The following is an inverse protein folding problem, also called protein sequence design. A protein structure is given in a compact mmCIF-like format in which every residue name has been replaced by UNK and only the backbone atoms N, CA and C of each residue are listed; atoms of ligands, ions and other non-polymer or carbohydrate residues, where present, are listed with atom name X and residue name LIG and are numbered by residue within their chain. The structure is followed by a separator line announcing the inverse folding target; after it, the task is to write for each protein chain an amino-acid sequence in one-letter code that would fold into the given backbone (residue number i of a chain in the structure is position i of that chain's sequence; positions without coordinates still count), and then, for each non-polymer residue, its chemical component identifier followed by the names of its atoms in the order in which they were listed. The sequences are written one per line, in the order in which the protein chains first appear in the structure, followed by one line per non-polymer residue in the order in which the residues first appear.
data_IF_479649913195
#
_entry.id   IF_479649913195
#
_cell.length_a   1.000
_cell.length_b   1.000
_cell.length_c   1.000
_cell.angle_alpha   90.00
_cell.angle_beta   90.00
_cell.angle_gamma   90.00
#
_symmetry.space_group_name_H-M   'P 1'
#
loop_
_entity.id
_entity.type
_entity.pdbx_description
1 polymer ?
#
# COMPACT_ATOMS: atom_id res chain seq x y z
N UNK A 1 25.07 25.15 -51.07
CA UNK A 1 25.02 25.47 -49.21
C UNK A 1 24.39 26.62 -49.09
N UNK A 2 23.22 27.15 -49.79
CA UNK A 2 22.45 28.08 -50.12
C UNK A 2 20.90 27.57 -49.51
N UNK A 3 20.91 26.33 -49.47
CA UNK A 3 19.26 26.06 -49.36
C UNK A 3 18.92 25.63 -48.24
N UNK A 4 20.00 25.55 -46.88
CA UNK A 4 19.66 25.50 -45.96
C UNK A 4 18.90 26.51 -44.98
N UNK A 5 19.24 27.50 -45.08
CA UNK A 5 19.35 28.98 -44.55
C UNK A 5 17.63 29.37 -44.42
N UNK A 6 17.21 29.08 -45.59
CA UNK A 6 15.56 29.52 -45.97
C UNK A 6 14.86 28.62 -45.38
N UNK A 7 14.97 27.62 -44.49
CA UNK A 7 13.93 27.01 -44.19
C UNK A 7 13.49 27.10 -42.63
N UNK A 8 14.73 27.61 -41.97
CA UNK A 8 14.46 27.66 -40.56
C UNK A 8 13.85 29.38 -40.54
N UNK A 9 14.04 30.47 -40.86
CA UNK A 9 13.75 31.90 -41.15
C UNK A 9 11.60 31.52 -41.13
N UNK A 10 11.34 30.64 -41.78
CA UNK A 10 9.33 30.15 -42.22
C UNK A 10 8.99 29.32 -41.08
N UNK A 11 9.57 28.90 -40.37
CA UNK A 11 8.96 27.91 -39.31
C UNK A 11 8.78 29.11 -37.98
N UNK A 12 9.65 30.27 -37.84
CA UNK A 12 9.73 30.97 -36.51
C UNK A 12 8.82 32.24 -37.07
N UNK A 13 8.20 32.33 -38.10
CA UNK A 13 7.26 33.33 -38.58
C UNK A 13 5.46 33.38 -38.67
N UNK A 14 5.72 31.94 -38.41
CA UNK A 14 4.21 31.18 -38.11
C UNK A 14 3.79 31.00 -36.65
N UNK A 15 4.53 31.07 -35.76
CA UNK A 15 4.23 30.94 -34.51
C UNK A 15 3.91 32.24 -33.93
N UNK A 16 4.20 33.50 -34.16
CA UNK A 16 3.95 34.70 -33.67
C UNK A 16 2.68 35.51 -34.44
N UNK A 17 1.99 34.91 -35.34
CA UNK A 17 0.83 35.36 -36.29
C UNK A 17 -0.61 34.59 -35.60
N UNK A 18 -0.13 33.35 -35.34
CA UNK A 18 -1.58 32.32 -34.80
C UNK A 18 -2.17 32.41 -33.66
N UNK A 19 -1.85 33.45 -32.45
CA UNK A 19 -1.91 33.59 -31.24
C UNK A 19 -2.33 35.66 -30.72
N UNK A 20 -3.35 35.57 -31.47
CA UNK A 20 -4.15 36.91 -30.88
C UNK A 20 -5.17 36.62 -30.24
N UNK A 21 -5.99 36.82 -29.25
CA UNK A 21 -7.22 36.79 -28.45
C UNK A 21 -7.82 35.69 -28.41
N UNK A 22 -7.95 35.17 -26.88
CA UNK A 22 -8.90 34.73 -26.43
C UNK A 22 -8.86 35.65 -25.04
N UNK A 23 -9.63 36.58 -24.83
CA UNK A 23 -10.19 37.64 -24.67
C UNK A 23 -11.21 37.86 -23.61
N UNK A 24 -11.12 37.92 -22.70
CA UNK A 24 -11.15 39.22 -21.67
C UNK A 24 -12.94 39.74 -21.23
N UNK A 25 -13.22 40.09 -20.22
CA UNK A 25 -13.88 41.08 -20.05
C UNK A 25 -15.40 41.03 -19.01
N UNK A 26 -15.17 41.04 -17.53
CA UNK A 26 -16.33 40.86 -16.98
C UNK A 26 -17.59 42.13 -16.82
N UNK A 27 -18.70 42.55 -16.07
CA UNK A 27 -18.74 42.35 -14.94
C UNK A 27 -20.05 42.02 -14.45
N UNK A 28 -20.25 42.32 -13.11
CA UNK A 28 -21.62 42.97 -12.23
C UNK A 28 -23.22 42.08 -12.07
N UNK A 29 -23.75 42.05 -10.46
CA UNK A 29 -24.27 42.79 -9.72
C UNK A 29 -24.74 41.36 -9.04
N UNK A 30 -23.90 42.05 -7.36
CA UNK A 30 -24.77 41.60 -5.95
C UNK A 30 -25.55 40.43 -5.31
N UNK A 31 -25.29 40.52 -4.71
CA UNK A 31 -25.82 40.55 -3.25
C UNK A 31 -24.61 39.76 -2.10
N UNK A 32 -24.96 40.92 -0.91
CA UNK A 32 -23.69 41.09 -0.31
C UNK A 32 -24.68 40.42 0.93
N UNK A 33 -23.91 39.44 1.64
CA UNK A 33 -24.32 38.87 3.00
C UNK A 33 -23.41 39.02 3.54
N UNK A 34 -24.39 39.80 4.81
CA UNK A 34 -23.39 41.08 5.73
C UNK A 34 -22.69 39.51 6.92
N UNK A 35 -21.24 39.94 7.31
CA UNK A 35 -21.03 39.60 8.39
C UNK A 35 -21.69 40.34 9.93
N UNK A 36 -21.81 39.51 10.62
CA UNK A 36 -22.09 39.93 11.93
C UNK A 36 -20.92 39.95 13.04
N UNK A 37 -20.47 40.83 13.70
CA UNK A 37 -19.12 40.99 14.56
C UNK A 37 -19.60 40.03 16.06
N UNK A 38 -18.63 38.64 15.97
CA UNK A 38 -18.51 38.23 17.29
C UNK A 38 -16.72 38.70 17.56
N UNK A 39 -17.44 39.80 18.24
CA UNK A 39 -15.85 39.63 19.58
C UNK A 39 -15.41 38.46 20.22
N UNK A 40 -14.49 37.79 19.90
CA UNK A 40 -14.45 36.48 20.94
C UNK A 40 -12.87 36.26 20.57
N UNK A 41 -11.70 36.65 21.59
CA UNK A 41 -10.65 36.44 21.79
C UNK A 41 -10.33 34.68 22.65
N UNK A 42 -9.30 34.48 22.09
CA UNK A 42 -8.70 32.72 23.09
C UNK A 42 -8.01 32.77 24.04
N UNK A 43 -8.74 32.83 24.81
CA UNK A 43 -8.63 32.10 26.18
C UNK A 43 -7.78 31.31 26.79
N UNK A 44 -6.31 31.17 26.73
CA UNK A 44 -5.60 30.34 27.36
C UNK A 44 -5.19 30.82 28.68
N UNK A 45 -5.61 30.88 29.97
CA UNK A 45 -5.45 30.72 31.09
C UNK A 45 -6.16 30.01 32.02
N UNK A 46 -5.11 28.83 32.91
CA UNK A 46 -5.49 28.30 33.99
C UNK A 46 -6.40 28.91 34.91
N UNK A 47 -7.35 28.51 35.27
CA UNK A 47 -8.16 29.10 36.48
C UNK A 47 -8.14 27.97 37.81
N UNK A 48 -7.49 29.19 38.70
CA UNK A 48 -7.46 28.37 40.32
C UNK A 48 -9.02 28.28 40.84
N UNK A 49 -8.84 27.22 41.76
CA UNK A 49 -9.85 27.13 42.32
C UNK A 49 -11.05 27.78 43.04
N UNK A 50 -12.31 28.28 43.24
CA UNK A 50 -12.54 28.40 44.66
C UNK A 50 -13.64 26.96 45.63
N UNK A 51 -13.28 26.86 46.52
CA UNK A 51 -13.92 26.23 47.91
C UNK A 51 -14.79 26.34 48.76
N UNK A 52 -15.81 25.82 48.20
CA UNK A 52 -17.11 25.93 48.99
C UNK A 52 -17.72 24.26 48.99
N UNK A 53 -17.94 23.65 50.03
CA UNK A 53 -18.39 22.32 50.20
C UNK A 53 -20.11 22.10 50.15
N UNK A 54 -20.61 21.61 49.52
CA UNK A 54 -22.03 21.09 49.82
C UNK A 54 -22.44 19.62 49.10
N UNK A 55 -22.51 18.63 49.64
CA UNK A 55 -21.98 17.33 49.47
C UNK A 55 -22.96 16.76 47.89
N UNK A 56 -21.78 16.00 47.41
CA UNK A 56 -22.75 15.35 46.34
C UNK A 56 -21.75 13.76 46.23
N UNK A 57 -22.14 12.64 46.66
CA UNK A 57 -21.66 11.72 46.63
C UNK A 57 -20.42 11.06 45.26
N UNK A 58 -19.18 10.77 45.91
CA UNK A 58 -18.17 10.08 44.80
C UNK A 58 -19.45 8.83 44.06
N UNK A 59 -19.73 9.85 42.82
CA UNK A 59 -19.58 9.20 41.57
C UNK A 59 -18.04 8.32 41.10
N UNK A 60 -17.65 7.43 41.35
CA UNK A 60 -16.78 6.48 41.19
C UNK A 60 -16.68 5.72 39.85
N UNK A 61 -16.86 6.99 38.67
CA UNK A 61 -16.48 7.03 37.42
C UNK A 61 -15.85 5.69 36.67
N UNK A 62 -15.14 4.57 36.95
CA UNK A 62 -14.45 3.60 36.46
C UNK A 62 -13.44 4.21 34.75
N UNK A 63 -12.46 5.08 35.48
CA UNK A 63 -11.13 5.21 34.50
C UNK A 63 -10.42 4.35 34.26
N UNK A 64 -9.99 2.96 36.00
CA UNK A 64 -8.73 2.30 35.40
C UNK A 64 -9.08 0.93 34.60
N UNK A 65 -10.74 0.74 34.83
CA UNK A 65 -11.16 -0.41 34.47
C UNK A 65 -11.72 -0.33 33.02
N UNK A 66 -11.65 0.82 32.55
CA UNK A 66 -11.94 0.77 30.78
C UNK A 66 -10.42 0.76 30.46
N UNK A 67 -9.47 1.76 31.06
CA UNK A 67 -8.03 1.50 30.44
C UNK A 67 -7.36 -0.28 30.48
N UNK A 68 -7.95 -0.81 31.59
CA UNK A 68 -7.10 -2.26 31.98
C UNK A 68 -7.91 -3.14 30.73
N UNK A 69 -9.39 -2.87 30.15
CA UNK A 69 -10.05 -3.76 29.06
C UNK A 69 -9.36 -3.00 28.05
N UNK A 70 -9.35 -2.00 27.97
CA UNK A 70 -8.77 -1.60 26.26
C UNK A 70 -7.24 -2.10 26.25
N UNK A 71 -6.50 -2.56 27.05
CA UNK A 71 -5.54 -2.87 27.40
C UNK A 71 -5.29 -4.74 27.02
N UNK A 72 -6.78 -4.85 27.59
CA UNK A 72 -6.89 -6.40 27.47
C UNK A 72 -7.21 -6.87 26.40
N UNK A 73 -7.98 -5.94 25.79
CA UNK A 73 -8.71 -5.90 24.24
C UNK A 73 -7.23 -5.58 23.30
N UNK A 74 -6.37 -4.96 23.11
CA UNK A 74 -5.02 -4.90 22.53
C UNK A 74 -4.35 -5.75 22.98
N UNK A 75 -3.61 -6.09 24.47
CA UNK A 75 -3.06 -7.70 24.20
C UNK A 75 -3.69 -9.00 23.20
N UNK A 76 -4.91 -9.02 23.38
CA UNK A 76 -5.87 -10.04 23.01
C UNK A 76 -5.78 -10.16 21.46
N UNK A 77 -6.28 -8.85 20.62
CA UNK A 77 -6.12 -8.11 19.40
C UNK A 77 -4.36 -8.50 18.81
N UNK A 78 -2.97 -8.14 19.96
CA UNK A 78 -1.98 -8.75 19.15
C UNK A 78 -1.60 -10.17 19.54
N UNK A 79 -2.10 -10.96 20.02
CA UNK A 79 -1.95 -11.82 20.37
C UNK A 79 -2.29 -12.57 19.05
N UNK A 80 -3.49 -12.37 18.23
CA UNK A 80 -3.96 -12.95 17.07
C UNK A 80 -3.27 -12.07 15.72
N UNK A 81 -3.05 -13.10 14.72
CA UNK A 81 -2.38 -12.93 13.87
C UNK A 81 -3.24 -12.24 12.61
N UNK A 82 -4.17 -11.04 12.81
CA UNK A 82 -4.80 -10.73 11.87
C UNK A 82 -4.20 -10.22 10.43
N UNK A 83 -2.81 -10.44 10.16
CA UNK A 83 -2.47 -10.28 8.71
C UNK A 83 -2.92 -11.56 8.00
N UNK A 84 -3.29 -12.75 9.01
CA UNK A 84 -3.82 -13.70 7.68
C UNK A 84 -5.19 -14.16 7.67
N UNK A 85 -5.90 -13.27 8.14
CA UNK A 85 -7.61 -13.80 8.69
C UNK A 85 -8.32 -14.23 7.19
N UNK A 86 -7.95 -13.60 6.01
CA UNK A 86 -8.04 -14.21 5.00
C UNK A 86 -8.28 -16.17 4.49
N UNK A 87 -7.53 -16.48 5.51
CA UNK A 87 -7.04 -18.10 5.31
C UNK A 87 -7.77 -19.11 6.43
N UNK A 88 -8.75 -20.20 5.67
CA UNK A 88 -9.28 -20.90 6.56
C UNK A 88 -8.67 -21.63 7.91
N UNK A 89 -8.85 -21.65 9.33
CA UNK A 89 -8.29 -22.88 10.08
C UNK A 89 -7.39 -23.97 9.22
N UNK A 90 -6.24 -23.92 9.26
CA UNK A 90 -5.75 -25.09 8.57
C UNK A 90 -5.71 -26.06 10.33
N UNK A 91 -5.78 -26.96 10.38
CA UNK A 91 -5.54 -28.00 11.26
C UNK A 91 -4.46 -28.41 11.65
N UNK A 92 -4.07 -27.94 12.86
CA UNK A 92 -2.48 -28.21 13.62
C UNK A 92 -2.19 -30.02 13.11
N UNK A 93 -0.71 -29.80 12.66
CA UNK A 93 -0.42 -30.96 12.14
C UNK A 93 -0.16 -31.93 13.64
N UNK A 94 -0.46 -33.29 14.18
CA UNK A 94 0.34 -33.87 15.15
C UNK A 94 2.07 -34.15 14.96
N UNK A 95 2.27 -33.50 16.50
CA UNK A 95 3.80 -33.38 16.61
C UNK A 95 4.68 -34.81 15.60
N UNK A 96 5.47 -34.33 15.04
CA UNK A 96 6.61 -35.49 13.98
C UNK A 96 6.58 -36.47 14.98
N UNK A 97 6.55 -37.83 14.85
CA UNK A 97 7.11 -38.98 15.47
C UNK A 97 8.86 -38.83 15.33
N UNK A 98 9.27 -39.49 16.31
CA UNK A 98 11.07 -39.43 16.06
C UNK A 98 11.04 -40.34 14.97
N UNK A 99 12.57 -39.47 14.39
CA UNK A 99 12.70 -39.96 12.86
C UNK A 99 13.20 -41.59 12.68
N UNK A 100 12.18 -42.28 11.98
CA UNK A 100 12.90 -43.41 11.58
C UNK A 100 13.99 -43.54 10.16
N UNK A 101 14.63 -44.23 10.46
CA UNK A 101 16.23 -44.37 9.37
C UNK A 101 15.57 -44.02 7.85
N UNK A 102 16.06 -43.23 6.98
CA UNK A 102 15.58 -43.47 5.71
C UNK A 102 15.33 -44.42 4.30
N UNK A 103 13.90 -44.82 4.54
CA UNK A 103 13.94 -45.16 2.95
C UNK A 103 13.44 -44.83 2.31
N UNK A 104 14.15 -44.49 1.07
CA UNK A 104 13.75 -44.25 -0.45
C UNK A 104 12.27 -44.52 -1.04
N UNK A 105 11.72 -43.35 -1.56
CA UNK A 105 10.70 -42.96 -2.60
C UNK A 105 9.13 -43.35 -1.47
N UNK A 106 8.67 -42.15 -2.08
CA UNK A 106 7.38 -41.94 -3.25
C UNK A 106 6.90 -40.87 -2.67
N UNK A 107 6.16 -39.95 -4.09
CA UNK A 107 5.53 -38.81 -4.18
C UNK A 107 4.02 -38.73 -3.42
N UNK A 108 4.08 -37.37 -3.05
CA UNK A 108 2.76 -37.16 -2.25
C UNK A 108 2.38 -35.87 -2.04
N UNK A 109 2.44 -34.70 -3.33
CA UNK A 109 2.02 -32.98 -2.69
C UNK A 109 2.58 -31.86 -3.30
N UNK A 110 3.19 -32.16 -4.57
CA UNK A 110 3.15 -31.09 -5.33
C UNK A 110 3.02 -29.92 -5.81
N UNK A 111 2.73 -29.05 -4.50
CA UNK A 111 2.54 -27.37 -4.93
C UNK A 111 3.50 -27.03 -5.43
N UNK A 112 3.82 -26.21 -6.58
CA UNK A 112 5.10 -25.99 -7.43
C UNK A 112 5.51 -25.15 -6.64
N UNK A 113 6.62 -25.79 -6.08
CA UNK A 113 7.64 -25.33 -5.49
C UNK A 113 8.93 -25.53 -6.58
N UNK A 114 8.72 -23.39 -6.92
CA UNK A 114 9.77 -23.14 -8.11
C UNK A 114 11.21 -23.92 -7.47
N UNK A 115 12.08 -23.68 -8.77
CA UNK A 115 13.49 -23.90 -8.39
C UNK A 115 14.02 -23.73 -7.35
N UNK A 116 14.43 -24.25 -6.81
CA UNK A 116 15.27 -23.86 -5.27
C UNK A 116 16.53 -22.79 -5.80
N UNK A 117 16.72 -21.74 -4.66
CA UNK A 117 17.80 -20.94 -5.17
C UNK A 117 18.92 -21.38 -5.35
N UNK A 118 19.14 -22.95 -4.73
CA UNK A 118 20.71 -23.94 -4.95
C UNK A 118 20.57 -24.39 -5.89
N UNK A 119 19.58 -24.79 -6.60
CA UNK A 119 19.44 -25.52 -8.21
C UNK A 119 19.74 -24.05 -9.07
N UNK A 120 19.17 -22.92 -8.79
CA UNK A 120 19.11 -21.51 -10.12
C UNK A 120 20.79 -21.06 -9.64
N UNK A 121 21.76 -21.26 -8.37
CA UNK A 121 23.09 -21.03 -8.64
C UNK A 121 23.68 -22.19 -8.87
N UNK A 122 23.64 -23.78 -9.19
CA UNK A 122 23.88 -24.70 -9.53
C UNK A 122 23.96 -24.75 -11.73
N UNK A 123 22.87 -24.45 -12.31
CA UNK A 123 22.46 -24.06 -13.28
C UNK A 123 23.40 -22.83 -13.49
N UNK A 124 23.19 -21.68 -13.25
CA UNK A 124 24.35 -20.94 -13.11
C UNK A 124 25.81 -20.88 -13.42
N UNK A 125 26.21 -21.73 -12.51
CA UNK A 125 27.55 -22.22 -12.23
C UNK A 125 27.91 -22.85 -13.26
N UNK A 126 27.47 -24.35 -13.60
CA UNK A 126 27.38 -24.83 -14.53
C UNK A 126 27.55 -24.47 -15.80
N UNK A 127 27.01 -23.38 -16.67
CA UNK A 127 26.91 -22.66 -17.53
C UNK A 127 28.38 -21.40 -17.65
N UNK A 128 29.05 -21.52 -16.28
CA UNK A 128 30.29 -20.66 -15.74
C UNK A 128 29.55 -18.93 -15.80
N UNK A 129 28.40 -19.07 -15.32
CA UNK A 129 27.96 -17.69 -14.94
C UNK A 129 27.65 -17.62 -13.27
N UNK A 130 27.76 -16.34 -12.63
CA UNK A 130 27.09 -16.54 -11.37
C UNK A 130 25.96 -15.51 -10.97
N UNK A 131 25.73 -15.35 -10.19
CA UNK A 131 24.15 -14.22 -9.92
C UNK A 131 24.20 -13.15 -9.85
N UNK A 132 23.57 -12.43 -11.05
CA UNK A 132 23.52 -11.29 -10.84
C UNK A 132 23.74 -10.25 -9.60
N UNK A 133 24.27 -9.07 -9.34
CA UNK A 133 24.00 -8.44 -8.24
C UNK A 133 22.50 -7.94 -8.24
N UNK A 134 22.76 -7.27 -6.86
CA UNK A 134 21.45 -6.36 -7.09
C UNK A 134 21.78 -4.99 -7.18
N UNK A 135 21.10 -4.13 -8.72
CA UNK A 135 21.49 -2.87 -9.27
C UNK A 135 20.45 -1.85 -8.13
N UNK A 136 20.33 -2.17 -6.90
CA UNK A 136 19.86 -1.25 -5.98
C UNK A 136 18.20 -1.12 -6.46
N UNK A 137 17.74 0.03 -6.09
CA UNK A 137 16.53 0.24 -6.25
C UNK A 137 16.04 1.16 -7.44
N UNK A 138 14.93 1.94 -7.57
CA UNK A 138 14.59 3.18 -8.63
C UNK A 138 13.05 3.40 -8.34
N UNK A 139 12.98 4.67 -9.67
CA UNK A 139 11.05 4.72 -9.93
C UNK A 139 10.82 5.97 -8.62
N UNK A 140 9.99 6.64 -9.08
CA UNK A 140 8.87 7.71 -8.26
C UNK A 140 7.72 7.46 -8.26
N UNK A 141 7.12 8.24 -7.43
CA UNK A 141 5.55 8.39 -7.00
C UNK A 141 5.36 10.32 -7.13
N UNK A 142 4.32 10.39 -7.42
CA UNK A 142 3.82 11.93 -7.42
C UNK A 142 3.70 12.56 -5.45
N UNK A 143 3.19 11.29 -4.48
CA UNK A 143 3.14 11.73 -3.78
C UNK A 143 1.64 12.19 -3.52
N UNK A 144 0.80 13.03 -2.60
CA UNK A 144 -0.49 13.51 -2.51
C UNK A 144 -1.19 12.73 -1.36
N UNK A 145 -2.80 12.95 -1.60
CA UNK A 145 -3.85 12.44 -0.36
C UNK A 145 -4.69 12.34 -1.07
N UNK A 146 -5.62 11.17 -0.76
CA UNK A 146 -7.10 11.27 -1.06
C UNK A 146 -7.97 12.57 -0.60
N UNK A 147 -7.41 12.82 0.48
CA UNK A 147 -8.14 15.04 1.05
C UNK A 147 -9.06 14.10 2.02
N UNK A 148 -9.04 12.51 2.20
CA UNK A 148 -10.21 12.37 3.45
C UNK A 148 -9.56 11.13 4.13
N UNK A 149 -7.56 11.75 4.58
CA UNK A 149 -7.38 11.62 5.56
C UNK A 149 -6.14 9.84 5.71
N UNK A 150 -6.11 9.53 4.10
CA UNK A 150 -4.98 8.61 3.87
C UNK A 150 -4.25 9.02 2.37
N UNK A 151 -2.55 9.33 3.20
CA UNK A 151 -1.77 9.88 2.09
C UNK A 151 -1.35 8.80 1.42
N UNK A 152 -1.00 9.18 -0.01
CA UNK A 152 -0.55 8.14 -0.82
C UNK A 152 0.96 7.63 -1.26
N UNK A 153 1.28 6.92 -2.10
CA UNK A 153 2.26 6.29 -2.71
C UNK A 153 3.76 7.80 -2.58
N UNK A 154 4.81 7.18 -1.72
CA UNK A 154 5.89 8.85 -1.52
C UNK A 154 6.72 7.69 -2.80
N UNK A 155 8.00 8.77 -3.05
CA UNK A 155 8.74 8.08 -3.56
C UNK A 155 9.96 6.94 -2.95
N UNK A 156 10.01 7.73 -1.41
CA UNK A 156 10.55 6.75 -0.79
C UNK A 156 10.15 5.24 -0.57
N UNK A 157 8.33 5.34 -0.61
CA UNK A 157 7.99 3.49 -0.34
C UNK A 157 8.81 3.04 -1.36
N UNK A 158 8.72 3.83 -2.84
CA UNK A 158 9.17 3.07 -4.18
C UNK A 158 10.20 2.68 -4.21
N UNK A 159 11.24 3.46 -3.31
CA UNK A 159 12.96 3.45 -3.53
C UNK A 159 13.13 2.33 -2.75
N UNK A 160 12.43 2.21 -1.35
CA UNK A 160 12.75 1.11 -0.45
C UNK A 160 12.75 0.19 -0.75
N UNK A 161 11.08 0.01 -1.73
CA UNK A 161 10.42 -1.14 -2.17
C UNK A 161 11.19 -2.10 -3.44
N UNK A 162 11.84 -1.05 -4.57
CA UNK A 162 12.29 -1.69 -5.44
C UNK A 162 13.98 -2.36 -5.28
N UNK A 163 14.25 -1.46 -4.11
CA UNK A 163 16.11 -2.04 -3.41
C UNK A 163 15.78 -2.92 -3.07
N UNK A 164 14.81 -3.38 -1.91
CA UNK A 164 14.92 -4.52 -1.20
C UNK A 164 13.94 -5.81 -2.02
N UNK A 165 13.06 -5.37 -3.08
CA UNK A 165 13.12 -6.46 -4.02
C UNK A 165 13.95 -7.05 -5.13
N UNK A 166 15.09 -6.17 -4.98
CA UNK A 166 16.18 -6.66 -6.32
C UNK A 166 17.05 -6.74 -5.15
N UNK A 167 17.26 -6.89 -3.76
CA UNK A 167 17.98 -7.49 -3.26
C UNK A 167 17.59 -8.83 -3.07
N UNK A 168 16.33 -9.02 -2.89
CA UNK A 168 16.13 -10.37 -2.73
C UNK A 168 16.16 -11.53 -3.88
N UNK A 169 15.76 -10.92 -5.18
CA UNK A 169 15.82 -11.40 -6.83
C UNK A 169 17.11 -12.21 -6.43
N UNK A 170 18.44 -11.01 -6.20
CA UNK A 170 19.55 -11.21 -6.20
C UNK A 170 20.27 -12.50 -5.89
N UNK A 171 20.09 -12.32 -4.19
CA UNK A 171 20.03 -13.45 -2.96
C UNK A 171 19.50 -14.90 -3.42
N UNK A 172 18.69 -14.63 -4.50
CA UNK A 172 17.70 -15.70 -4.94
C UNK A 172 18.08 -16.34 -6.21
N UNK A 173 19.15 -15.62 -6.75
CA UNK A 173 20.00 -15.79 -7.96
C UNK A 173 18.50 -15.74 -8.95
N UNK A 174 17.75 -14.90 -9.16
CA UNK A 174 16.97 -14.61 -10.07
C UNK A 174 17.18 -13.09 -10.36
N UNK A 175 17.42 -12.92 -12.21
CA UNK A 175 18.11 -12.15 -12.57
C UNK A 175 17.13 -10.31 -12.24
N UNK A 176 17.28 -9.50 -11.97
CA UNK A 176 16.99 -8.45 -10.81
C UNK A 176 15.95 -7.52 -12.04
N UNK A 177 14.88 -6.73 -11.82
CA UNK A 177 14.34 -5.68 -12.47
C UNK A 177 15.19 -4.67 -12.86
N UNK A 178 15.65 -4.48 -13.59
CA UNK A 178 15.68 -2.93 -14.23
C UNK A 178 15.76 -1.50 -13.07
N UNK A 179 16.72 -0.95 -12.89
CA UNK A 179 15.95 0.46 -11.40
C UNK A 179 15.21 0.89 -12.35
N UNK A 180 14.84 1.69 -13.70
CA UNK A 180 13.89 2.26 -13.89
C UNK A 180 12.32 2.33 -14.56
N UNK A 181 11.99 0.40 -13.76
CA UNK A 181 10.73 -0.28 -14.29
C UNK A 181 10.07 -0.64 -13.12
N UNK A 182 10.40 -0.15 -12.16
CA UNK A 182 9.73 0.20 -10.64
C UNK A 182 8.94 0.98 -11.05
N UNK A 183 7.45 1.42 -11.25
CA UNK A 183 6.55 1.90 -11.22
C UNK A 183 5.41 2.46 -10.43
N UNK A 184 5.08 3.77 -10.03
CA UNK A 184 4.34 3.95 -9.25
C UNK A 184 2.89 3.66 -10.62
N UNK A 185 1.71 3.00 -9.70
CA UNK A 185 0.43 2.58 -10.45
C UNK A 185 -0.66 3.46 -9.55
N UNK A 186 -0.81 4.44 -10.53
CA UNK A 186 -2.28 5.29 -10.34
C UNK A 186 -4.00 4.19 -9.72
N UNK A 187 -3.47 3.60 -10.61
CA UNK A 187 -4.78 2.33 -10.51
C UNK A 187 -4.94 2.08 -9.26
N UNK A 188 -3.73 0.88 -9.00
CA UNK A 188 -3.92 0.34 -7.81
C UNK A 188 -3.92 1.92 -6.55
N UNK A 189 -3.78 2.42 -6.31
CA UNK A 189 -3.49 3.56 -5.19
C UNK A 189 -4.81 3.85 -5.18
N UNK A 190 -5.61 4.49 -6.27
CA UNK A 190 -7.53 4.32 -5.85
C UNK A 190 -7.71 3.34 -5.48
N UNK A 191 -7.29 1.99 -5.53
CA UNK A 191 -7.96 0.61 -4.81
C UNK A 191 -7.59 0.79 -3.51
N UNK A 192 -6.32 1.44 -2.94
CA UNK A 192 -6.04 1.39 -1.75
C UNK A 192 -6.59 2.41 -0.84
N UNK A 193 -6.89 3.82 -1.76
CA UNK A 193 -7.92 4.44 -1.14
C UNK A 193 -9.17 4.26 -0.54
N UNK A 194 -9.46 3.53 -1.60
CA UNK A 194 -11.47 2.58 -1.45
C UNK A 194 -10.80 1.84 -0.17
N UNK A 195 -10.01 0.54 0.32
CA UNK A 195 -9.86 0.18 1.24
C UNK A 195 -9.58 1.22 2.73
N UNK A 196 -8.93 2.43 2.47
CA UNK A 196 -8.32 3.42 3.91
C UNK A 196 -9.84 4.33 3.80
N UNK A 197 -10.51 4.41 3.15
CA UNK A 197 -11.92 4.95 3.53
C UNK A 197 -12.61 4.19 4.11
N UNK A 198 -12.78 2.73 4.06
CA UNK A 198 -13.93 1.91 4.76
C UNK A 198 -14.17 2.62 6.41
N UNK A 199 -15.32 3.42 6.48
CA UNK A 199 -15.41 3.31 7.97
C UNK A 199 -15.76 2.21 8.66
N UNK A 200 -16.04 1.13 8.42
CA UNK A 200 -16.44 -0.31 8.86
C UNK A 200 -15.11 -0.42 10.00
N UNK A 201 -15.01 -0.75 11.21
CA UNK A 201 -14.83 -1.65 11.77
C UNK A 201 -14.16 -3.00 11.37
N UNK A 202 -14.79 -3.68 10.57
CA UNK A 202 -15.24 -4.74 10.11
C UNK A 202 -13.93 -5.36 9.76
N UNK A 203 -12.59 -6.35 10.11
CA UNK A 203 -11.57 -6.81 9.47
C UNK A 203 -11.71 -6.91 8.28
N UNK A 204 -13.00 -7.75 7.94
CA UNK A 204 -13.05 -8.29 6.51
C UNK A 204 -13.47 -7.50 5.44
N UNK A 205 -14.10 -6.41 6.28
CA UNK A 205 -14.91 -5.43 4.75
C UNK A 205 -13.56 -4.76 4.02
N UNK A 206 -14.18 -4.22 2.86
CA UNK A 206 -13.09 -3.67 1.59
C UNK A 206 -11.81 -4.29 1.54
N UNK A 207 -10.89 -5.19 2.68
CA UNK A 207 -9.94 -5.77 2.53
C UNK A 207 -10.20 -7.57 1.71
N UNK A 208 -9.19 -7.44 0.85
CA UNK A 208 -8.77 -8.70 0.17
C UNK A 208 -8.86 -8.27 -1.33
N UNK A 209 -8.65 -9.23 -2.05
CA UNK A 209 -8.47 -9.01 -3.95
C UNK A 209 -10.26 -9.07 -4.41
N UNK A 210 -11.28 -9.31 -3.32
CA UNK A 210 -12.69 -9.37 -4.05
C UNK A 210 -12.93 -8.07 -3.55
N UNK A 211 -12.53 -7.49 -2.67
CA UNK A 211 -13.73 -7.09 -1.31
C UNK A 211 -14.90 -7.09 -0.89
N UNK A 212 -14.44 -7.79 0.64
CA UNK A 212 -15.79 -7.65 0.51
C UNK A 212 -17.29 -7.34 1.35
N UNK A 213 -18.35 -7.53 0.93
CA UNK A 213 -19.51 -6.79 1.45
C UNK A 213 -19.63 -6.16 2.46
N UNK A 214 -19.00 -4.58 3.20
CA UNK A 214 -19.56 -5.10 5.10
C UNK A 214 -20.62 -5.59 5.34
N UNK A 215 -20.54 -6.13 6.33
CA UNK A 215 -21.28 -6.61 7.03
C UNK A 215 -22.26 -6.12 8.13
N UNK A 216 -22.07 -4.86 8.24
CA UNK A 216 -22.79 -3.70 9.44
C UNK A 216 -23.23 -2.74 7.78
N UNK A 217 -24.36 -2.09 7.82
CA UNK A 217 -24.92 -1.34 7.09
C UNK A 217 -24.11 0.18 7.73
N UNK A 218 -24.10 0.91 7.15
CA UNK A 218 -23.55 2.73 7.66
C UNK A 218 -25.39 3.22 8.25
N UNK A 219 -25.37 4.16 9.14
CA UNK A 219 -26.68 4.57 10.05
C UNK A 219 -27.68 4.68 8.35
N UNK A 220 -27.45 5.00 7.12
CA UNK A 220 -28.48 5.14 6.35
C UNK A 220 -29.37 4.00 5.92
N UNK A 221 -28.69 2.75 6.51
CA UNK A 221 -29.13 1.40 5.54
C UNK A 221 -28.08 1.13 4.45
N UNK A 222 -27.15 1.93 3.77
CA UNK A 222 -26.47 1.13 2.86
C UNK A 222 -25.16 1.02 3.33
N UNK A 223 -24.71 -0.50 2.49
CA UNK A 223 -23.21 -0.54 3.26
C UNK A 223 -22.49 -0.21 2.35
N UNK A 224 -21.32 0.75 2.83
CA UNK A 224 -19.98 1.32 1.94
C UNK A 224 -19.67 0.58 0.92
N UNK A 225 -19.72 -0.91 0.84
CA UNK A 225 -18.89 -2.22 -0.58
C UNK A 225 -20.13 -2.15 -1.56
N UNK A 226 -21.97 -1.95 -1.43
CA UNK A 226 -22.78 -2.65 -2.05
C UNK A 226 -22.96 -1.47 -3.27
N UNK A 227 -22.33 -0.51 -3.33
CA UNK A 227 -22.40 0.79 -4.37
C UNK A 227 -21.39 0.74 -5.48
N UNK A 228 -20.05 0.18 -4.71
CA UNK A 228 -19.16 0.51 -6.10
C UNK A 228 -18.70 -0.68 -6.00
N UNK A 229 -17.97 -1.68 -6.90
CA UNK A 229 -16.93 -2.53 -7.13
C UNK A 229 -15.83 -2.09 -6.73
N UNK A 230 -15.14 -2.79 -6.17
CA UNK A 230 -13.57 -3.00 -6.09
C UNK A 230 -13.00 -1.49 -6.81
N UNK A 231 -12.75 -0.14 -6.68
CA UNK A 231 -12.12 0.64 -7.33
C UNK A 231 -10.80 0.60 -7.99
N UNK A 232 -10.16 0.40 -9.26
CA UNK A 232 -8.82 0.99 -9.24
C UNK A 232 -8.33 -1.02 -9.43
N UNK A 233 -6.76 -0.93 -9.78
CA UNK A 233 -6.18 -2.37 -10.12
C UNK A 233 -5.53 -3.47 -9.34
N UNK A 234 -5.79 -4.34 -9.17
CA UNK A 234 -5.59 -5.45 -8.40
C UNK A 234 -4.26 -5.65 -8.43
N UNK A 235 -3.74 -6.70 -7.36
CA UNK A 235 -2.38 -7.02 -7.10
C UNK A 235 -2.02 -7.43 -5.88
N UNK A 236 -0.69 -7.97 -5.31
CA UNK A 236 -0.65 -8.42 -4.01
C UNK A 236 -0.93 -7.63 -3.37
N UNK A 237 -1.68 -8.11 -1.91
CA UNK A 237 -1.96 -7.11 -1.34
C UNK A 237 -1.19 -7.15 0.06
N UNK A 238 -0.80 -6.05 0.99
CA UNK A 238 -0.68 -6.03 2.36
C UNK A 238 -0.50 -5.11 2.98
N UNK A 239 -1.30 -5.17 3.95
CA UNK A 239 -1.86 -4.08 5.52
C UNK A 239 -0.73 -4.31 6.60
N UNK A 240 -1.29 -3.43 7.44
CA UNK A 240 -0.81 -3.40 9.01
C UNK A 240 0.04 -1.91 9.44
N UNK A 241 0.59 -1.85 10.45
CA UNK A 241 1.64 -1.23 11.24
C UNK A 241 2.84 -1.44 10.71
N UNK A 242 3.57 -0.28 10.76
CA UNK A 242 5.34 -0.62 10.85
C UNK A 242 5.07 -0.50 9.48
N UNK A 243 4.58 -1.03 8.48
CA UNK A 243 5.05 -1.54 7.08
C UNK A 243 5.40 -0.36 6.41
N UNK A 244 6.68 -0.26 5.72
CA UNK A 244 7.70 0.24 4.34
C UNK A 244 7.50 -0.14 3.58
N UNK A 245 8.28 -0.02 2.28
CA UNK A 245 8.41 -0.77 0.83
C UNK A 245 9.17 -1.56 0.53
N UNK A 246 10.08 -1.49 1.70
CA UNK A 246 11.22 -2.64 2.35
C UNK A 246 10.60 -3.48 3.07
N UNK A 247 9.71 -3.97 3.97
CA UNK A 247 8.84 -4.78 4.70
C UNK A 247 8.01 -5.28 3.92
N UNK A 248 7.19 -4.50 3.06
CA UNK A 248 5.87 -5.26 2.30
C UNK A 248 6.60 -6.29 1.03
N UNK A 249 7.78 -5.86 1.00
CA UNK A 249 8.75 -6.51 -0.48
C UNK A 249 9.38 -8.25 0.12
N UNK A 250 9.48 -7.76 1.71
CA UNK A 250 10.14 -9.08 2.17
C UNK A 250 8.84 -9.98 2.81
N UNK A 251 7.50 -9.61 3.32
CA UNK A 251 6.13 -9.93 3.72
C UNK A 251 5.73 -11.00 2.47
N UNK A 252 5.54 -10.46 1.23
CA UNK A 252 5.32 -10.73 0.08
C UNK A 252 6.10 -12.43 -0.37
N UNK A 253 7.74 -11.42 -0.34
CA UNK A 253 8.78 -12.89 -0.80
C UNK A 253 8.20 -13.86 -0.01
N UNK A 254 8.25 -14.00 1.73
CA UNK A 254 7.76 -14.89 2.64
C UNK A 254 6.45 -15.61 2.38
N UNK A 255 5.60 -14.97 2.02
CA UNK A 255 4.24 -15.76 1.67
C UNK A 255 4.64 -16.72 0.30
N UNK A 256 4.26 -17.49 0.21
CA UNK A 256 4.22 -18.65 -0.92
C UNK A 256 3.53 -17.88 -2.36
N UNK A 257 1.90 -17.61 -2.60
CA UNK A 257 1.31 -17.02 -3.05
C UNK A 257 1.43 -16.11 -3.83
N UNK A 258 2.18 -15.03 -3.04
CA UNK A 258 2.41 -13.70 -3.28
C UNK A 258 3.99 -13.71 -3.98
N UNK A 259 4.73 -14.72 -3.27
CA UNK A 259 6.10 -14.69 -4.43
C UNK A 259 5.91 -15.14 -6.01
N UNK A 260 5.32 -16.39 -5.96
CA UNK A 260 4.62 -17.05 -7.13
C UNK A 260 4.32 -15.28 -8.17
N UNK A 261 2.86 -14.66 -7.50
CA UNK A 261 2.68 -14.01 -8.26
C UNK A 261 3.43 -12.53 -8.86
N UNK A 262 4.44 -12.14 -7.80
CA UNK A 262 4.95 -10.94 -7.85
C UNK A 262 6.33 -11.71 -8.29
N UNK A 263 7.28 -12.43 -7.91
CA UNK A 263 8.69 -12.72 -7.50
C UNK A 263 8.70 -13.43 -8.90
N UNK A 264 8.10 -14.10 -9.59
CA UNK A 264 7.82 -14.87 -10.81
C UNK A 264 9.09 -16.24 -10.68
N UNK A 265 9.62 -16.75 -9.94
CA UNK A 265 10.77 -17.39 -9.46
C UNK A 265 11.08 -18.20 -10.60
N UNK A 266 9.98 -18.57 -11.50
CA UNK A 266 9.94 -19.92 -12.16
C UNK A 266 9.90 -18.99 -13.37
N UNK A 267 10.25 -17.50 -13.50
CA UNK A 267 10.33 -17.40 -15.36
C UNK A 267 11.12 -17.02 -15.30
N UNK A 268 11.78 -17.72 -16.60
CA UNK A 268 12.79 -18.52 -17.19
C UNK A 268 13.26 -16.73 -18.15
N UNK A 269 12.28 -16.17 -18.84
CA UNK A 269 12.15 -15.15 -19.82
C UNK A 269 13.02 -13.70 -19.13
N UNK A 270 13.91 -12.96 -20.29
CA UNK A 270 14.67 -11.61 -19.73
C UNK A 270 13.50 -10.93 -18.94
N UNK A 271 14.24 -9.79 -18.05
CA UNK A 271 13.77 -8.89 -17.13
C UNK A 271 13.42 -7.83 -17.56
N UNK A 272 14.53 -7.37 -18.79
CA UNK A 272 14.37 -6.31 -19.45
C UNK A 272 13.39 -5.26 -19.50
N UNK A 273 12.26 -6.26 -20.08
CA UNK A 273 10.94 -5.46 -20.32
C UNK A 273 9.90 -5.88 -19.52
N UNK A 274 10.17 -6.20 -17.71
CA UNK A 274 9.22 -6.20 -17.11
C UNK A 274 9.39 -5.21 -16.44
N UNK A 275 7.99 -4.54 -16.01
CA UNK A 275 7.65 -3.44 -15.05
C UNK A 275 6.94 -4.26 -14.06
N UNK A 276 7.78 -3.73 -12.60
CA UNK A 276 6.78 -3.85 -10.85
C UNK A 276 6.27 -2.73 -10.75
N UNK A 277 4.87 -2.87 -11.19
CA UNK A 277 3.48 -1.42 -10.53
C UNK A 277 3.56 -1.63 -9.11
N UNK A 278 3.77 -0.87 -8.45
CA UNK A 278 3.32 -0.55 -6.71
C UNK A 278 2.64 0.63 -6.33
N UNK A 279 2.18 0.51 -5.88
CA UNK A 279 1.41 1.96 -4.95
C UNK A 279 1.41 1.54 -3.29
N UNK A 280 1.32 2.57 -2.46
CA UNK A 280 1.31 2.30 -1.22
C UNK A 280 0.36 3.58 -0.54
N UNK A 281 -0.80 3.50 0.43
CA UNK A 281 -1.44 4.59 0.71
C UNK A 281 -0.81 4.22 2.70
N UNK A 282 -0.92 5.47 3.13
CA UNK A 282 -0.38 5.69 4.67
C UNK A 282 -1.97 6.02 5.26
N UNK A 283 -1.92 5.75 6.77
CA UNK A 283 -3.11 5.96 7.13
C UNK A 283 -4.80 5.71 6.79
N UNK A 284 -5.48 6.46 6.86
CA UNK A 284 -7.25 6.27 6.59
C UNK A 284 -7.90 6.42 8.02
N UNK A 285 -9.67 6.28 7.51
CA UNK A 285 -10.36 6.78 8.46
C UNK A 285 -10.39 6.14 9.47
N UNK A 286 -10.25 6.33 10.92
CA UNK A 286 -9.92 5.68 12.33
C UNK A 286 -8.87 4.84 12.19
N UNK A 287 -7.73 4.82 11.70
CA UNK A 287 -6.31 4.28 11.24
C UNK A 287 -5.54 5.71 11.89
N UNK A 288 -4.50 4.73 12.73
CA UNK A 288 -3.14 5.91 13.04
C UNK A 288 -2.61 5.54 11.85
N UNK A 289 -2.02 7.31 11.45
CA UNK A 289 -0.72 7.48 10.76
C UNK A 289 0.38 6.33 10.44
N UNK A 290 0.44 5.51 11.26
CA UNK A 290 1.66 4.21 11.17
C UNK A 290 1.08 3.38 10.49
N UNK A 291 -0.48 2.63 9.94
CA UNK A 291 -0.98 1.83 9.14
C UNK A 291 -0.62 2.27 7.80
N UNK A 292 -0.37 1.14 6.74
CA UNK A 292 -0.12 1.26 5.65
C UNK A 292 -0.57 0.09 4.97
N UNK A 293 -1.48 0.58 4.00
CA UNK A 293 -2.17 0.00 2.77
C UNK A 293 -0.76 -0.42 1.70
N UNK A 294 -0.54 -1.80 0.83
CA UNK A 294 0.16 -1.80 -0.49
C UNK A 294 -0.02 -2.80 -0.78
N UNK A 295 0.02 -2.48 -2.41
CA UNK A 295 -0.17 -3.30 -3.95
C UNK A 295 1.29 -2.73 -4.56
N UNK A 296 0.95 -4.24 -5.11
CA UNK A 296 2.31 -4.49 -6.18
C UNK A 296 1.75 -5.47 -7.01
N UNK A 297 2.51 -5.51 -8.47
CA UNK A 297 2.05 -6.64 -9.47
C UNK A 297 2.91 -6.53 -10.16
N UNK A 298 3.57 -8.04 -11.29
CA UNK A 298 4.16 -8.13 -12.62
C UNK A 298 3.51 -7.46 -13.13
N UNK A 299 4.31 -6.96 -14.38
CA UNK A 299 3.37 -6.83 -15.83
C UNK A 299 4.93 -6.61 -17.08
N UNK A 300 4.43 -5.94 -17.91
CA UNK A 300 5.34 -5.31 -18.96
C UNK A 300 5.40 -3.59 -18.88
N UNK A 301 6.52 -3.51 -19.18
CA UNK A 301 6.54 -1.67 -19.25
C UNK A 301 6.03 -2.07 -21.52
#
# INVERSE_FOLDING_TARGET
MKRVAFLTTLLAAVLVVLLPFIGGGGPSIGTASAALPETGTPVFASATLPKTATDAAPAAVGTERSVASQQAATAKVLAVDTEHLAQKPVPIPPPPAPPAAPSSGKRGGAASAGVSPGERRAVKAAAGQSCAPSPGGGGGAPGGGDGQGATGTTSGDIQSFSSTYNAIRAANCLDPIPAGNFRYDACMEQRLYWMAEDPSANPGNTWGHAGVRSLTPAADGSYYSDTTPSRGCDGNLAGGSGNSGATVAQKWWDSSAHRLALYKPSFTGGTGGVCIFFAMTHGGVGDSGGFTRAAARWGSC
#
